data_IF_807137362423
#
_entry.id   IF_807137362423
#
_cell.length_a   1.000
_cell.length_b   1.000
_cell.length_c   1.000
_cell.angle_alpha   90.00
_cell.angle_beta   90.00
_cell.angle_gamma   90.00
#
_symmetry.space_group_name_H-M   'P 1'
#
loop_
_entity.id
_entity.type
_entity.pdbx_description
1 polymer ?
#
# COMPACT_ATOMS: atom_id res chain seq x y z
N UNK A 1 -1.43 -0.60 -11.71
CA UNK A 1 -2.38 0.21 -11.25
C UNK A 1 -2.23 1.00 -10.10
N UNK A 2 -2.23 2.10 -10.74
CA UNK A 2 -1.31 3.11 -9.65
C UNK A 2 -2.32 4.35 -9.69
N UNK A 3 -3.14 4.51 -10.38
CA UNK A 3 -3.89 6.17 -10.74
C UNK A 3 -5.18 5.57 -9.53
N UNK A 4 -5.72 6.86 -9.14
CA UNK A 4 -6.72 6.30 -7.65
C UNK A 4 -8.24 5.21 -8.30
N UNK A 5 -8.44 6.06 -10.17
CA UNK A 5 -9.33 5.85 -10.66
C UNK A 5 -9.20 4.00 -11.15
N UNK A 6 -8.24 4.26 -11.27
CA UNK A 6 -8.29 2.07 -11.55
C UNK A 6 -8.02 1.32 -10.04
N UNK A 7 -7.21 2.08 -9.04
CA UNK A 7 -7.50 1.54 -7.55
C UNK A 7 -9.34 1.03 -7.10
N UNK A 8 -9.36 2.04 -7.39
CA UNK A 8 -11.33 2.42 -6.85
C UNK A 8 -12.03 1.16 -7.44
N UNK A 9 -11.92 1.21 -9.11
CA UNK A 9 -12.33 0.35 -9.51
C UNK A 9 -12.31 -0.80 -9.68
N UNK A 10 -10.75 -1.37 -8.97
CA UNK A 10 -10.61 -2.42 -8.76
C UNK A 10 -11.13 -3.21 -7.46
N UNK A 11 -11.19 -2.14 -6.22
CA UNK A 11 -12.15 -2.60 -4.81
C UNK A 11 -13.81 -2.79 -5.33
N UNK A 12 -14.08 -2.13 -6.48
CA UNK A 12 -15.21 -2.20 -6.67
C UNK A 12 -15.86 -3.55 -7.17
N UNK A 13 -14.72 -3.68 -8.68
CA UNK A 13 -14.75 -4.82 -8.86
C UNK A 13 -14.96 -6.18 -8.22
N UNK A 14 -13.75 -5.94 -7.46
CA UNK A 14 -14.14 -7.20 -6.16
C UNK A 14 -14.99 -7.12 -5.16
N UNK A 15 -15.52 -6.33 -4.95
CA UNK A 15 -17.22 -5.94 -3.87
C UNK A 15 -16.30 -5.79 -2.44
N UNK A 16 -14.66 -4.60 -2.86
CA UNK A 16 -14.89 -3.79 -1.69
C UNK A 16 -15.66 -2.53 -1.60
N UNK A 17 -16.09 -2.68 0.01
CA UNK A 17 -16.52 -1.58 0.30
C UNK A 17 -15.49 -0.54 0.80
N UNK A 18 -15.84 1.26 0.12
CA UNK A 18 -14.69 1.73 0.86
C UNK A 18 -15.58 3.12 1.43
N UNK A 19 -15.25 3.25 2.35
CA UNK A 19 -15.85 4.17 3.31
C UNK A 19 -14.95 5.13 3.88
N UNK A 20 -15.45 6.75 3.68
CA UNK A 20 -14.53 7.69 4.18
C UNK A 20 -15.29 8.33 5.89
N UNK A 21 -14.22 8.25 6.27
CA UNK A 21 -14.90 8.06 8.49
C UNK A 21 -13.14 8.64 8.85
N UNK A 22 -13.74 9.89 9.69
CA UNK A 22 -12.58 10.09 10.90
C UNK A 22 -12.43 8.43 11.66
N UNK A 23 -10.71 8.41 11.53
CA UNK A 23 -10.24 7.05 12.35
C UNK A 23 -10.24 7.13 13.88
N UNK A 24 -10.64 6.34 14.87
CA UNK A 24 -10.60 6.70 16.11
C UNK A 24 -9.09 6.17 16.73
N UNK A 25 -7.79 6.32 16.08
CA UNK A 25 -6.85 5.88 16.53
C UNK A 25 -6.21 7.08 16.15
N UNK A 26 -5.06 7.37 17.84
CA UNK A 26 -4.54 8.58 17.53
C UNK A 26 -3.16 8.84 16.84
N UNK A 27 -3.06 7.25 16.21
CA UNK A 27 -1.41 6.94 15.11
C UNK A 27 -2.01 8.12 13.76
N UNK A 28 -1.11 8.94 13.83
CA UNK A 28 -0.78 9.91 12.74
C UNK A 28 -0.73 8.70 11.37
N UNK A 29 -0.01 8.23 11.10
CA UNK A 29 0.37 7.11 10.06
C UNK A 29 -0.74 6.08 9.87
N UNK A 30 -1.78 6.02 10.42
CA UNK A 30 -2.72 5.29 9.73
C UNK A 30 -3.59 5.86 9.28
N UNK A 31 -3.71 5.85 8.26
CA UNK A 31 -4.70 6.74 7.24
C UNK A 31 -5.91 5.63 7.00
N UNK A 32 -6.11 4.21 6.64
CA UNK A 32 -6.90 3.51 6.27
C UNK A 32 -6.65 2.27 6.66
N UNK A 33 -7.58 1.65 6.99
CA UNK A 33 -7.57 0.53 7.84
C UNK A 33 -8.60 -0.72 6.93
N UNK A 34 -8.24 -2.06 6.79
CA UNK A 34 -9.57 -2.87 6.51
C UNK A 34 -10.29 -3.94 7.24
N UNK A 35 -11.08 -4.22 7.39
CA UNK A 35 -12.58 -5.06 7.67
C UNK A 35 -13.28 -5.71 7.52
N UNK A 36 -13.02 -6.73 8.19
CA UNK A 36 -14.34 -7.93 7.53
C UNK A 36 -15.86 -7.13 8.27
N UNK A 37 -16.52 -7.20 7.40
CA UNK A 37 -18.20 -6.50 7.60
C UNK A 37 -18.76 -7.81 8.81
N UNK A 38 -19.72 -7.08 9.00
CA UNK A 38 -20.53 -8.14 10.19
C UNK A 38 -21.21 -9.51 9.13
N UNK A 39 -21.01 -9.86 7.87
CA UNK A 39 -21.63 -11.00 7.28
C UNK A 39 -20.24 -11.85 7.30
N UNK A 40 -19.21 -11.42 7.72
CA UNK A 40 -17.80 -12.14 7.69
C UNK A 40 -17.62 -12.77 5.94
N UNK A 41 -17.99 -11.88 4.70
CA UNK A 41 -17.60 -12.29 3.81
C UNK A 41 -17.40 -11.00 3.11
N UNK A 42 -17.96 -9.80 3.52
CA UNK A 42 -17.77 -8.66 2.49
C UNK A 42 -16.37 -7.84 3.52
N UNK A 43 -15.43 -7.12 2.87
CA UNK A 43 -14.47 -6.49 2.65
C UNK A 43 -14.71 -4.83 3.09
N UNK A 44 -14.52 -4.34 4.14
CA UNK A 44 -14.70 -2.85 3.87
C UNK A 44 -13.12 -2.16 4.33
N UNK A 45 -12.73 -1.11 3.36
CA UNK A 45 -12.13 0.04 3.78
C UNK A 45 -12.04 0.64 4.19
N UNK A 46 -11.92 1.58 5.78
CA UNK A 46 -11.87 2.71 5.70
C UNK A 46 -10.79 3.86 5.57
N UNK A 47 -11.31 4.55 4.67
CA UNK A 47 -10.39 5.58 4.53
C UNK A 47 -10.51 7.16 5.41
N UNK A 48 -9.43 7.56 6.21
CA UNK A 48 -9.66 8.88 6.74
C UNK A 48 -9.53 10.01 5.87
N UNK A 49 -10.02 10.52 4.68
CA UNK A 49 -9.69 11.65 3.76
C UNK A 49 -8.94 12.75 4.52
N UNK A 50 -9.40 12.69 6.06
CA UNK A 50 -8.74 14.15 6.87
C UNK A 50 -7.40 13.99 7.26
N UNK A 51 -6.95 12.62 6.91
CA UNK A 51 -5.04 12.31 7.15
C UNK A 51 -4.63 12.39 6.01
N UNK A 52 -5.17 12.38 4.79
CA UNK A 52 -4.17 12.26 3.31
C UNK A 52 -4.05 13.67 3.15
N UNK A 53 -3.33 14.38 2.43
CA UNK A 53 -2.82 15.31 1.78
C UNK A 53 -2.74 15.47 0.26
N UNK A 54 -2.11 14.15 -0.44
CA UNK A 54 -1.98 14.26 -1.87
C UNK A 54 -2.57 12.77 -2.14
N UNK A 55 -2.52 12.75 -3.39
CA UNK A 55 -2.99 11.14 -4.50
C UNK A 55 -2.43 10.54 -4.32
N UNK A 56 -1.14 10.59 -4.52
CA UNK A 56 -0.10 9.58 -3.68
C UNK A 56 -0.51 8.90 -2.76
N UNK A 57 -0.10 9.79 -1.56
CA UNK A 57 -0.81 9.12 -0.39
C UNK A 57 -1.64 8.24 -0.07
N UNK A 58 -2.90 8.60 -1.04
CA UNK A 58 -4.14 7.87 -1.03
C UNK A 58 -3.82 6.68 -2.05
N UNK A 59 -3.56 7.11 -2.99
CA UNK A 59 -3.16 5.49 -3.62
C UNK A 59 -2.14 4.41 -2.59
N UNK A 60 -1.17 4.67 -2.14
CA UNK A 60 -0.15 4.25 -1.15
C UNK A 60 -1.29 3.72 -0.13
N UNK A 61 -2.13 4.34 0.61
CA UNK A 61 -2.89 3.83 1.70
C UNK A 61 -3.84 2.75 1.19
N UNK A 62 -4.67 2.86 0.08
CA UNK A 62 -5.75 2.29 -0.82
C UNK A 62 -5.03 0.61 -1.02
N UNK A 63 -3.81 0.89 -2.13
CA UNK A 63 -2.97 -0.37 -2.61
C UNK A 63 -2.55 -0.98 -1.28
N UNK A 64 -2.31 -0.89 -0.08
CA UNK A 64 -2.19 -1.59 0.69
C UNK A 64 -3.01 -2.02 1.43
N UNK A 65 -4.36 -1.52 2.24
CA UNK A 65 -5.46 -1.98 2.08
C UNK A 65 -6.12 -3.12 1.21
N UNK A 66 -5.71 -2.32 -0.35
CA UNK A 66 -6.17 -3.07 -1.52
C UNK A 66 -5.17 -5.26 -1.34
N UNK A 67 -3.97 -5.33 -0.47
CA UNK A 67 -3.25 -6.06 -0.45
C UNK A 67 -4.25 -6.98 0.49
N UNK A 68 -4.35 -6.58 1.82
CA UNK A 68 -4.88 -6.97 2.69
C UNK A 68 -6.17 -7.78 2.24
N UNK A 69 -6.79 -7.09 1.63
CA UNK A 69 -8.58 -7.90 0.81
C UNK A 69 -7.95 -8.98 0.01
N UNK A 70 -6.87 -8.63 -0.79
CA UNK A 70 -6.44 -9.96 -2.14
C UNK A 70 -5.55 -10.92 -1.48
N UNK A 71 -5.40 -10.37 -0.27
CA UNK A 71 -4.39 -11.64 0.11
C UNK A 71 -4.97 -12.64 1.49
N UNK A 72 -6.04 -11.98 1.58
CA UNK A 72 -7.15 -12.67 2.89
C UNK A 72 -5.98 -12.13 4.23
N UNK A 73 -5.34 -11.14 4.44
CA UNK A 73 -4.69 -11.30 5.43
C UNK A 73 -5.21 -10.04 6.30
N UNK A 74 -6.53 -10.12 6.80
CA UNK A 74 -7.07 -9.56 7.70
C UNK A 74 -6.83 -9.92 9.04
N UNK A 75 -6.16 -9.14 9.82
CA UNK A 75 -5.84 -9.34 11.82
C UNK A 75 -7.17 -8.88 12.51
N UNK A 76 -7.33 -9.10 13.48
CA UNK A 76 -7.57 -8.90 14.97
C UNK A 76 -6.58 -8.01 15.64
N UNK A 77 -6.68 -6.88 16.64
CA UNK A 77 -6.55 -6.36 17.62
C UNK A 77 -5.37 -7.17 18.12
N UNK A 78 -5.74 -8.26 18.75
CA UNK A 78 -4.65 -9.25 19.69
C UNK A 78 -4.26 -10.09 19.05
N UNK A 79 -4.19 -10.20 17.40
CA UNK A 79 -3.18 -11.10 17.06
C UNK A 79 -1.52 -10.94 17.06
N UNK A 80 -1.23 -12.36 17.36
CA UNK A 80 0.69 -12.55 17.96
C UNK A 80 1.29 -11.03 16.83
N UNK A 81 1.85 -10.72 16.92
CA UNK A 81 2.77 -10.03 16.12
C UNK A 81 3.33 -11.00 15.16
N UNK A 82 3.97 -12.04 15.06
CA UNK A 82 4.48 -12.51 14.22
C UNK A 82 3.81 -13.02 12.84
N UNK A 83 2.17 -13.11 13.45
CA UNK A 83 1.52 -13.09 12.28
C UNK A 83 0.92 -11.66 11.64
N UNK A 84 0.90 -10.60 12.25
CA UNK A 84 0.90 -9.50 11.89
C UNK A 84 1.74 -9.06 11.21
N UNK A 85 2.84 -9.50 11.47
CA UNK A 85 3.93 -9.29 10.35
C UNK A 85 3.91 -9.74 9.18
N UNK A 86 3.78 -11.00 9.09
CA UNK A 86 3.66 -11.90 8.11
C UNK A 86 2.17 -11.58 7.03
N UNK A 87 1.33 -10.73 7.58
CA UNK A 87 0.28 -10.17 7.25
C UNK A 87 0.50 -8.90 6.11
N UNK A 88 1.33 -8.22 6.97
CA UNK A 88 1.85 -6.62 6.38
C UNK A 88 2.99 -7.39 5.35
N UNK A 89 3.57 -8.53 5.44
CA UNK A 89 5.14 -8.23 4.52
C UNK A 89 3.94 -9.23 3.08
N UNK A 90 2.93 -9.64 2.98
CA UNK A 90 1.63 -10.09 2.35
C UNK A 90 1.43 -8.87 1.39
N UNK A 91 0.70 -8.36 2.06
CA UNK A 91 -0.02 -6.89 1.76
C UNK A 91 1.13 -6.27 0.76
N UNK A 92 1.85 -5.62 1.29
CA UNK A 92 3.03 -4.54 0.48
C UNK A 92 3.26 -5.45 -0.47
N UNK A 93 4.01 -6.51 -0.63
CA UNK A 93 4.21 -7.46 -1.64
C UNK A 93 2.99 -7.71 -2.61
N UNK A 94 1.78 -7.65 -2.38
CA UNK A 94 0.84 -7.81 -3.62
C UNK A 94 0.75 -5.84 -3.72
N UNK A 95 0.65 -5.11 -2.84
CA UNK A 95 1.01 -3.36 -3.59
C UNK A 95 1.77 -3.00 -4.36
N UNK A 96 3.20 -3.67 -3.88
CA UNK A 96 4.27 -3.51 -4.78
C UNK A 96 3.90 -3.79 -6.51
N UNK A 97 3.46 -5.11 -6.45
CA UNK A 97 3.67 -5.80 -7.19
C UNK A 97 2.59 -5.41 -8.22
N UNK A 98 1.23 -4.70 -7.65
CA UNK A 98 -0.13 -3.90 -7.92
C UNK A 98 0.26 -2.98 -9.02
N UNK A 99 0.93 -2.13 -8.20
CA UNK A 99 1.70 -0.87 -8.56
C UNK A 99 2.39 -0.50 -9.39
N UNK A 100 3.59 -1.17 -9.39
CA UNK A 100 4.85 -0.93 -10.57
C UNK A 100 5.15 -2.76 -10.87
N UNK A 101 5.44 -2.71 -12.16
CA UNK A 101 5.85 -4.12 -12.47
C UNK A 101 7.47 -3.57 -12.94
N UNK A 102 8.38 -4.83 -13.20
CA UNK A 102 9.34 -4.89 -13.37
C UNK A 102 10.15 -3.95 -14.54
N UNK A 103 9.31 -4.25 -15.60
CA UNK A 103 9.57 -4.01 -16.77
C UNK A 103 9.16 -2.14 -16.79
N UNK A 104 8.11 -1.66 -15.86
CA UNK A 104 8.06 -0.33 -16.17
C UNK A 104 9.09 0.39 -14.85
N UNK A 105 9.51 -0.37 -13.91
CA UNK A 105 10.68 0.01 -12.76
C UNK A 105 12.07 0.14 -14.14
N UNK A 106 12.04 -0.83 -14.88
CA UNK A 106 13.53 -0.53 -15.97
C UNK A 106 13.13 0.39 -16.93
N UNK A 107 12.24 0.84 -17.41
CA UNK A 107 11.91 1.35 -18.33
C UNK A 107 11.85 3.23 -18.01
N UNK A 108 11.73 3.13 -16.57
CA UNK A 108 11.34 4.93 -16.24
C UNK A 108 13.14 5.10 -15.54
N UNK A 109 13.90 3.89 -15.60
CA UNK A 109 15.26 3.56 -15.32
C UNK A 109 15.93 4.21 -16.81
N UNK A 110 15.83 3.69 -17.43
CA UNK A 110 16.09 3.98 -18.71
C UNK A 110 15.98 4.90 -19.28
N UNK A 111 14.82 5.94 -19.07
CA UNK A 111 14.36 7.50 -19.16
C UNK A 111 15.30 8.47 -18.35
N UNK A 112 16.18 7.80 -17.48
CA UNK A 112 16.89 8.51 -16.43
C UNK A 112 16.16 9.03 -15.24
N UNK A 113 15.48 7.98 -14.85
CA UNK A 113 14.91 8.44 -13.38
C UNK A 113 15.66 7.41 -12.64
N UNK A 114 16.50 7.97 -11.82
CA UNK A 114 17.54 6.96 -10.52
C UNK A 114 17.35 7.22 -9.48
N UNK A 115 16.90 8.20 -8.86
CA UNK A 115 16.78 8.85 -7.38
C UNK A 115 15.57 8.57 -6.78
N UNK A 116 14.87 8.24 -6.18
CA UNK A 116 14.00 7.66 -5.24
C UNK A 116 12.50 9.00 -5.29
N UNK A 117 13.26 9.56 -5.25
CA UNK A 117 11.97 11.19 -5.32
C UNK A 117 12.08 11.02 -6.78
N UNK A 118 12.39 11.10 -7.61
CA UNK A 118 12.25 10.82 -9.11
C UNK A 118 11.01 10.26 -9.51
N UNK A 119 11.73 8.56 -8.90
CA UNK A 119 10.69 7.53 -9.66
C UNK A 119 9.29 7.91 -8.55
N UNK A 120 9.08 7.83 -7.51
CA UNK A 120 8.44 8.33 -7.10
C UNK A 120 7.43 9.47 -7.38
N UNK A 121 7.51 10.50 -8.01
CA UNK A 121 6.93 11.74 -8.65
C UNK A 121 6.22 10.91 -10.15
N UNK A 122 7.41 9.93 -10.83
CA UNK A 122 7.37 9.75 -12.14
C UNK A 122 6.16 8.88 -12.14
N UNK A 123 5.69 7.81 -10.95
CA UNK A 123 4.80 7.10 -11.03
C UNK A 123 3.39 7.17 -9.84
N UNK A 124 3.67 8.51 -9.26
CA UNK A 124 2.83 9.31 -8.77
C UNK A 124 2.71 8.44 -7.46
N UNK A 125 3.72 7.85 -6.86
CA UNK A 125 3.38 7.20 -5.15
C UNK A 125 4.34 8.25 -4.43
N UNK A 126 3.96 7.71 -3.13
CA UNK A 126 4.78 8.42 -2.29
C UNK A 126 6.37 7.73 -1.97
N UNK A 127 7.60 8.58 -1.83
CA UNK A 127 8.94 8.13 -1.65
C UNK A 127 9.08 6.60 -0.41
N UNK A 128 8.38 6.83 0.39
CA UNK A 128 7.74 5.48 1.19
C UNK A 128 7.47 4.08 0.54
N UNK A 129 6.60 4.42 -0.39
CA UNK A 129 5.97 3.34 -1.55
C UNK A 129 7.22 3.12 -2.03
N UNK A 130 7.91 3.68 -2.67
CA UNK A 130 8.69 3.87 -3.27
C UNK A 130 10.18 2.90 -3.15
N UNK A 131 10.30 3.44 -2.17
CA UNK A 131 11.55 2.54 -1.41
C UNK A 131 11.11 0.78 -1.37
N UNK A 132 9.73 0.62 -0.83
CA UNK A 132 9.42 -1.04 -0.78
C UNK A 132 9.32 -1.44 -2.09
N UNK A 133 8.93 -0.39 -3.22
CA UNK A 133 9.05 -1.12 -5.01
C UNK A 133 10.36 -1.83 -4.94
N UNK A 134 11.68 -0.56 -4.77
CA UNK A 134 12.93 -0.50 -4.70
C UNK A 134 13.67 -1.52 -4.40
N UNK A 135 12.80 -1.86 -2.86
CA UNK A 135 13.43 -2.95 -1.96
C UNK A 135 13.30 -4.50 -2.79
N UNK A 136 11.88 -4.67 -2.78
CA UNK A 136 11.10 -5.84 -3.68
C UNK A 136 11.86 -5.69 -5.16
N UNK A 137 12.31 -5.20 -5.88
CA UNK A 137 13.21 -5.60 -7.09
C UNK A 137 14.32 -5.57 -7.06
N UNK A 138 14.96 -4.93 -6.65
CA UNK A 138 16.08 -4.86 -6.33
C UNK A 138 16.83 -5.98 -5.42
N UNK A 139 16.32 -6.41 -4.69
CA UNK A 139 17.47 -7.26 -3.36
C UNK A 139 15.94 -8.32 -2.87
N UNK A 140 14.61 -8.65 -3.96
CA UNK A 140 13.55 -9.77 -3.33
C UNK A 140 13.15 -9.65 -1.97
N UNK A 141 13.00 -8.54 -1.23
CA UNK A 141 12.61 -8.29 0.12
C UNK A 141 12.07 -7.32 0.28
N UNK A 142 11.17 -6.83 1.46
CA UNK A 142 10.48 -5.68 1.78
C UNK A 142 11.42 -5.35 2.95
N UNK A 143 12.61 -5.21 3.21
CA UNK A 143 13.37 -4.85 4.61
C UNK A 143 13.67 -3.57 3.95
N UNK A 144 13.05 -2.43 4.56
CA UNK A 144 13.26 -1.44 3.91
C UNK A 144 14.10 -0.20 5.15
N UNK A 145 14.07 -0.72 5.76
CA UNK A 145 14.88 0.10 7.24
C UNK A 145 16.55 -0.77 6.81
N UNK A 146 17.01 -1.59 6.38
CA UNK A 146 17.81 -2.58 6.08
C UNK A 146 18.71 -1.72 5.12
N UNK A 147 18.10 -1.48 4.20
CA UNK A 147 18.46 -1.37 2.99
C UNK A 147 18.91 0.51 2.07
N UNK A 148 17.68 1.19 3.33
CA UNK A 148 17.19 2.58 3.25
C UNK A 148 17.06 3.11 4.88
N UNK A 149 18.37 3.34 5.70
CA UNK A 149 17.83 3.31 6.79
C UNK A 149 17.76 4.85 7.54
N UNK A 150 18.34 5.19 6.23
CA UNK A 150 17.78 6.86 6.47
C UNK A 150 16.71 7.76 6.57
N UNK A 151 15.60 6.53 6.13
CA UNK A 151 14.16 6.60 5.66
C UNK A 151 13.26 6.92 7.24
N UNK A 152 13.84 6.30 8.23
CA UNK A 152 13.23 5.92 9.31
C UNK A 152 13.34 7.18 10.09
#
# INVERSE_FOLDING_TARGET
MRELTDIYKWLEDEGIFVFDRQLPFSNERSKAVTIRLSDNRTMGVFLDSGRIETSAEAAAALLHEGGHCATGTTHCIISPFDLIAKHEYKADKWAVQAAVSRDELEAARKAGYQEIYELAEYFGLTEEFMRKVLCWYDHGNLDVEYYYPEAS
#
